data_IF_888852217115
#
_entry.id   IF_888852217115
#
_cell.length_a   1.000
_cell.length_b   1.000
_cell.length_c   1.000
_cell.angle_alpha   90.00
_cell.angle_beta   90.00
_cell.angle_gamma   90.00
#
_symmetry.space_group_name_H-M   'P 1'
#
loop_
_entity.id
_entity.type
_entity.pdbx_description
1 polymer ?
#
# COMPACT_ATOMS: atom_id res chain seq x y z
N UNK A 1 -14.17 24.90 -10.80
CA UNK A 1 -14.42 23.86 -9.66
C UNK A 1 -13.62 22.89 -9.46
N UNK A 2 -12.40 22.11 -8.59
CA UNK A 2 -11.98 20.91 -8.65
C UNK A 2 -13.22 19.60 -8.73
N UNK A 3 -13.18 19.28 -9.58
CA UNK A 3 -14.25 17.44 -9.21
C UNK A 3 -13.29 16.49 -9.04
N UNK A 4 -11.33 16.43 -8.89
CA UNK A 4 -10.87 15.66 -8.18
C UNK A 4 -11.52 14.79 -6.99
N UNK A 5 -11.05 13.34 -6.89
CA UNK A 5 -11.75 13.01 -5.47
C UNK A 5 -10.16 11.87 -4.60
N UNK A 6 -10.06 12.56 -3.98
CA UNK A 6 -8.54 11.25 -3.61
C UNK A 6 -9.44 9.88 -2.80
N UNK A 7 -10.42 10.12 -2.43
CA UNK A 7 -11.23 8.94 -1.90
C UNK A 7 -11.40 8.10 -3.04
N UNK A 8 -12.27 8.78 -4.18
CA UNK A 8 -13.01 8.34 -5.29
C UNK A 8 -11.62 6.87 -6.15
N UNK A 9 -10.47 7.60 -6.35
CA UNK A 9 -9.32 7.30 -6.97
C UNK A 9 -9.33 5.81 -5.74
N UNK A 10 -9.26 6.28 -4.63
CA UNK A 10 -8.53 5.49 -3.65
C UNK A 10 -9.22 3.48 -3.99
N UNK A 11 -10.77 4.75 -3.65
CA UNK A 11 -11.72 3.33 -3.59
C UNK A 11 -11.56 2.45 -5.27
N UNK A 12 -11.27 3.16 -5.95
CA UNK A 12 -11.58 2.53 -7.37
C UNK A 12 -10.56 1.14 -7.42
N UNK A 13 -9.13 1.77 -6.90
CA UNK A 13 -7.92 1.05 -6.79
C UNK A 13 -7.60 -0.54 -6.20
N UNK A 14 -9.17 -0.70 -5.05
CA UNK A 14 -8.73 -1.21 -3.92
C UNK A 14 -8.46 -3.08 -4.64
N UNK A 15 -9.52 -3.15 -5.57
CA UNK A 15 -9.36 -4.43 -5.76
C UNK A 15 -7.98 -5.14 -6.40
N UNK A 16 -7.66 -4.14 -7.60
CA UNK A 16 -5.95 -4.30 -8.22
C UNK A 16 -5.23 -4.10 -6.81
N UNK A 17 -5.19 -3.19 -6.01
CA UNK A 17 -4.29 -3.58 -4.59
C UNK A 17 -4.23 -4.91 -4.42
N UNK A 18 -5.31 -5.23 -3.94
CA UNK A 18 -5.61 -6.60 -3.15
C UNK A 18 -5.03 -8.02 -4.00
N UNK A 19 -4.76 -7.49 -4.87
CA UNK A 19 -4.72 -8.74 -5.81
C UNK A 19 -2.96 -8.81 -5.96
N UNK A 20 -1.89 -7.28 -6.09
CA UNK A 20 -0.95 -6.94 -5.79
C UNK A 20 -0.65 -7.54 -4.59
N UNK A 21 -0.99 -7.08 -3.56
CA UNK A 21 -0.54 -7.35 -2.04
C UNK A 21 -0.97 -8.65 -2.04
N UNK A 22 -1.71 -9.97 -2.65
CA UNK A 22 -1.54 -11.35 -2.22
C UNK A 22 -0.33 -11.70 -3.17
N UNK A 23 -0.20 -11.21 -4.56
CA UNK A 23 1.60 -11.06 -5.25
C UNK A 23 2.30 -11.39 -4.30
N UNK A 24 2.56 -9.97 -3.04
CA UNK A 24 3.84 -10.00 -2.60
C UNK A 24 3.62 -10.66 -1.04
N UNK A 25 2.44 -10.98 -0.51
CA UNK A 25 2.37 -12.07 0.86
C UNK A 25 2.33 -13.27 0.59
N UNK A 26 1.35 -13.99 -0.76
CA UNK A 26 1.15 -14.84 -0.84
C UNK A 26 0.17 -15.79 0.23
N UNK A 27 -0.27 -14.79 1.11
CA UNK A 27 -1.55 -15.20 1.72
C UNK A 27 -2.39 -14.04 2.11
N UNK A 28 -3.89 -14.76 2.27
CA UNK A 28 -4.96 -14.16 2.46
C UNK A 28 -5.06 -12.60 3.30
N UNK A 29 -5.02 -13.14 4.64
CA UNK A 29 -4.73 -12.49 5.52
C UNK A 29 -3.46 -10.90 5.87
N UNK A 30 -2.24 -11.66 5.33
CA UNK A 30 -1.59 -11.16 5.00
C UNK A 30 -1.61 -9.80 4.24
N UNK A 31 -2.22 -10.36 2.86
CA UNK A 31 -2.19 -8.95 1.75
C UNK A 31 -3.62 -8.18 2.62
N UNK A 32 -4.57 -8.57 2.91
CA UNK A 32 -5.98 -7.55 3.50
C UNK A 32 -4.93 -7.08 4.48
N UNK A 33 -4.42 -7.33 5.29
CA UNK A 33 -3.43 -6.05 6.12
C UNK A 33 -2.42 -5.84 5.71
N UNK A 34 -1.84 -5.71 4.16
CA UNK A 34 -1.03 -4.75 4.07
C UNK A 34 -1.91 -4.01 2.64
N UNK A 35 -3.13 -4.05 2.68
CA UNK A 35 -3.66 -3.57 1.34
C UNK A 35 -4.69 -2.27 2.68
N UNK A 36 -4.40 -3.17 3.84
CA UNK A 36 -5.21 -1.49 4.78
C UNK A 36 -4.00 -0.63 4.90
N UNK A 37 -2.68 -1.23 5.73
CA UNK A 37 -1.71 -0.42 5.83
C UNK A 37 -1.50 0.73 4.33
N UNK A 38 -1.48 0.25 3.21
CA UNK A 38 -1.11 1.06 2.47
C UNK A 38 -2.36 2.21 2.16
N UNK A 39 -3.65 1.48 2.54
CA UNK A 39 -4.44 2.71 2.27
C UNK A 39 -4.50 3.90 3.42
N UNK A 40 -4.29 3.41 4.74
CA UNK A 40 -3.91 4.08 5.51
C UNK A 40 -2.77 5.29 5.69
N UNK A 41 -1.81 4.32 4.99
CA UNK A 41 -0.97 5.34 4.81
C UNK A 41 -0.55 6.46 3.44
N UNK A 42 -1.86 5.72 2.57
CA UNK A 42 -1.99 6.79 1.42
C UNK A 42 -2.89 8.06 2.00
N UNK A 43 -3.86 7.68 2.67
CA UNK A 43 -4.84 8.81 3.69
C UNK A 43 -3.44 9.97 4.29
N UNK A 44 -3.03 9.49 5.10
CA UNK A 44 -1.93 10.06 5.72
C UNK A 44 -1.06 11.08 4.92
N UNK A 45 -0.93 10.38 3.58
CA UNK A 45 0.19 11.28 2.80
C UNK A 45 -0.86 12.34 1.59
N UNK A 46 -2.16 12.24 1.68
CA UNK A 46 -2.96 12.62 0.59
C UNK A 46 -1.91 13.95 -0.10
N UNK A 47 -2.16 14.89 1.02
CA UNK A 47 -1.82 16.02 0.25
C UNK A 47 -0.12 16.09 -0.54
N UNK A 48 0.49 14.96 -0.34
CA UNK A 48 1.81 14.74 -1.09
C UNK A 48 1.43 14.19 -2.48
N UNK A 49 0.54 13.99 -2.78
CA UNK A 49 0.03 13.08 -3.89
C UNK A 49 -0.74 14.21 -5.13
N UNK A 50 0.14 14.50 -6.03
CA UNK A 50 -0.04 15.61 -7.00
C UNK A 50 -1.59 15.33 -8.07
N UNK A 51 -2.53 15.64 -7.70
CA UNK A 51 -3.85 15.02 -9.02
C UNK A 51 -3.22 15.20 -10.49
N UNK A 52 -3.76 14.05 -11.41
CA UNK A 52 -3.22 13.67 -12.50
C UNK A 52 -2.33 13.31 -12.58
N UNK A 53 -1.11 12.59 -12.01
CA UNK A 53 -0.43 11.88 -12.02
C UNK A 53 -1.02 10.54 -11.91
N UNK A 54 0.31 9.71 -12.20
CA UNK A 54 -0.13 7.93 -11.90
C UNK A 54 -0.66 7.72 -10.71
N UNK A 55 -1.92 7.88 -10.49
CA UNK A 55 -2.08 7.62 -9.01
C UNK A 55 -2.07 5.89 -8.29
N UNK A 56 -2.20 5.21 -9.48
CA UNK A 56 -1.90 3.64 -9.10
C UNK A 56 -0.40 3.16 -8.81
N UNK A 57 0.56 3.76 -10.11
CA UNK A 57 1.70 3.77 -9.19
C UNK A 57 2.26 4.05 -8.05
N UNK A 58 1.74 5.42 -7.65
CA UNK A 58 1.75 6.37 -6.52
C UNK A 58 1.12 4.71 -5.03
N UNK A 59 0.22 4.54 -5.18
CA UNK A 59 0.20 3.60 -4.35
C UNK A 59 0.64 2.23 -4.39
N UNK A 60 0.81 1.73 -5.84
CA UNK A 60 1.93 0.60 -5.53
C UNK A 60 3.22 1.20 -5.09
N UNK A 61 3.44 1.84 -5.19
CA UNK A 61 5.14 2.07 -4.56
C UNK A 61 5.11 2.34 -3.12
N UNK A 62 3.90 2.53 -2.58
CA UNK A 62 3.47 2.84 -1.50
C UNK A 62 3.48 1.05 -0.59
N UNK A 63 2.79 0.57 -1.43
CA UNK A 63 2.57 -0.95 -0.40
C UNK A 63 3.77 -1.66 -0.78
N UNK A 64 4.48 -1.39 -1.99
CA UNK A 64 5.56 -2.40 -2.50
C UNK A 64 6.74 -1.94 -1.13
N UNK A 65 6.61 -0.48 -0.71
CA UNK A 65 7.57 0.21 0.92
C UNK A 65 7.07 -0.64 1.82
N UNK A 66 5.85 -0.47 2.15
CA UNK A 66 5.67 -1.12 3.50
C UNK A 66 5.75 -2.54 3.67
N UNK A 67 5.39 -3.69 1.88
CA UNK A 67 5.85 -4.38 2.15
C UNK A 67 7.46 -5.21 2.38
N UNK A 68 8.77 -4.20 2.12
CA UNK A 68 9.98 -4.59 1.76
C UNK A 68 9.77 -4.06 3.40
N UNK A 69 9.74 -3.15 3.92
CA UNK A 69 9.89 -2.66 5.22
C UNK A 69 9.49 -3.83 6.58
N UNK A 70 8.20 -3.98 6.20
CA UNK A 70 8.04 -5.38 7.08
C UNK A 70 8.73 -6.40 7.17
N UNK A 71 9.26 -7.19 5.95
CA UNK A 71 10.27 -7.81 5.64
C UNK A 71 11.25 -7.99 6.24
N UNK A 72 11.96 -6.64 6.28
CA UNK A 72 13.43 -6.50 6.76
C UNK A 72 13.01 -6.44 8.14
N UNK A 73 11.70 -6.18 8.98
CA UNK A 73 11.73 -6.68 10.19
C UNK A 73 11.85 -7.81 10.95
N UNK A 74 10.83 -8.44 9.68
CA UNK A 74 10.58 -9.83 10.61
C UNK A 74 12.12 -10.58 10.64
N UNK A 75 12.81 -10.20 9.27
CA UNK A 75 14.32 -11.10 9.26
C UNK A 75 15.67 -10.25 10.23
N UNK A 76 15.51 -8.92 10.46
CA UNK A 76 15.94 -8.67 11.58
C UNK A 76 15.60 -9.16 13.23
N UNK A 77 14.33 -9.50 13.35
CA UNK A 77 13.97 -9.83 14.71
C UNK A 77 14.37 -11.43 14.68
N UNK A 78 14.21 -12.21 13.27
CA UNK A 78 14.95 -13.26 13.39
C UNK A 78 16.21 -13.69 13.55
N UNK A 79 16.81 -12.88 13.17
CA UNK A 79 18.53 -12.33 13.17
C UNK A 79 18.94 -12.35 14.89
N UNK A 80 18.33 -11.64 15.56
CA UNK A 80 18.50 -11.54 16.48
C UNK A 80 18.19 -12.63 18.22
N UNK A 81 17.27 -13.26 17.90
CA UNK A 81 16.57 -14.91 18.15
C UNK A 81 17.67 -15.76 18.81
N UNK A 82 18.82 -16.06 18.01
CA UNK A 82 19.89 -17.01 18.27
C UNK A 82 20.49 -16.96 20.05
#
# INVERSE_FOLDING_TARGET
>A
MNTYSFRKDLLAVQEELLRFAYKLTADREEANDLLQETSLKALDNEDKYEPDTNFKGWMYTIMRNIFINNYRKIVREQTFVE
#
